data_IF_324227631494
#
_entry.id   IF_324227631494
#
_cell.length_a   1.000
_cell.length_b   1.000
_cell.length_c   1.000
_cell.angle_alpha   90.00
_cell.angle_beta   90.00
_cell.angle_gamma   90.00
#
_symmetry.space_group_name_H-M   'P 1'
#
loop_
_entity.id
_entity.type
_entity.pdbx_description
1 polymer ?
#
# COMPACT_ATOMS: atom_id res chain seq x y z
N UNK A 1 5.74 -44.82 15.41
CA UNK A 1 7.20 -45.16 15.41
C UNK A 1 7.81 -45.35 14.09
N UNK A 2 8.02 -44.94 13.21
CA UNK A 2 8.48 -45.29 11.85
C UNK A 2 9.90 -45.48 11.85
N UNK A 3 10.21 -46.69 11.98
CA UNK A 3 11.91 -46.45 11.64
C UNK A 3 12.36 -45.98 10.55
N UNK A 4 13.25 -45.26 10.59
CA UNK A 4 14.16 -44.23 9.56
C UNK A 4 14.72 -45.90 8.63
N UNK A 5 14.89 -46.43 7.12
CA UNK A 5 15.28 -46.94 6.57
C UNK A 5 16.96 -46.74 7.02
N UNK A 6 17.51 -48.10 7.55
CA UNK A 6 18.51 -48.11 7.86
C UNK A 6 19.85 -47.42 7.00
N UNK A 7 19.61 -47.33 5.80
CA UNK A 7 20.17 -47.25 4.68
C UNK A 7 20.52 -45.12 4.82
N UNK A 8 19.43 -44.37 5.22
CA UNK A 8 19.55 -43.27 5.25
C UNK A 8 20.11 -42.59 6.64
N UNK A 9 20.61 -43.87 7.46
CA UNK A 9 20.96 -43.67 9.00
C UNK A 9 22.24 -43.54 8.69
N UNK A 10 23.27 -44.45 8.37
CA UNK A 10 24.11 -44.54 7.73
C UNK A 10 24.57 -43.51 6.63
N UNK A 11 24.17 -43.08 5.88
CA UNK A 11 24.26 -41.72 4.99
C UNK A 11 24.25 -40.33 6.03
N UNK A 12 23.20 -40.56 7.13
CA UNK A 12 23.24 -39.47 8.02
C UNK A 12 24.58 -39.17 8.95
N UNK A 13 25.12 -40.48 9.56
CA UNK A 13 25.81 -41.13 10.54
C UNK A 13 27.02 -40.69 9.74
N UNK A 14 27.43 -40.58 8.46
CA UNK A 14 28.37 -40.62 7.69
C UNK A 14 28.95 -39.07 7.57
N UNK A 15 27.54 -38.62 6.93
CA UNK A 15 27.97 -36.74 6.69
C UNK A 15 27.58 -36.06 8.33
N UNK A 16 27.59 -36.94 9.30
CA UNK A 16 28.01 -35.83 10.57
C UNK A 16 28.94 -36.11 10.66
N UNK A 17 29.77 -37.33 10.52
CA UNK A 17 31.41 -37.71 10.50
C UNK A 17 32.34 -36.59 10.05
N UNK A 18 31.87 -37.05 8.45
CA UNK A 18 32.54 -35.79 7.49
C UNK A 18 32.46 -34.36 8.29
N UNK A 19 31.33 -33.90 8.48
CA UNK A 19 31.18 -32.30 9.02
C UNK A 19 31.98 -31.92 10.57
N UNK A 20 31.45 -33.48 11.58
CA UNK A 20 32.55 -32.82 12.88
C UNK A 20 34.31 -33.46 12.51
N UNK A 21 34.30 -33.59 11.20
CA UNK A 21 36.14 -33.54 10.93
C UNK A 21 36.34 -32.49 10.38
N UNK A 22 35.45 -31.26 9.57
CA UNK A 22 35.97 -30.10 9.06
C UNK A 22 35.85 -29.12 10.25
N UNK A 23 35.27 -29.19 11.18
CA UNK A 23 34.85 -28.27 12.45
C UNK A 23 35.86 -28.39 13.53
N UNK A 24 37.03 -29.24 13.36
CA UNK A 24 38.41 -28.90 13.76
C UNK A 24 38.15 -29.26 15.47
N UNK A 25 36.98 -29.71 16.21
CA UNK A 25 36.90 -29.43 17.44
C UNK A 25 36.50 -28.43 18.07
N UNK A 26 35.65 -27.49 17.35
CA UNK A 26 35.29 -26.48 18.29
C UNK A 26 33.77 -26.05 18.19
N UNK A 27 33.04 -25.60 19.34
CA UNK A 27 31.75 -26.48 20.44
C UNK A 27 30.58 -24.64 19.20
N UNK A 28 29.54 -25.39 18.78
CA UNK A 28 28.57 -24.50 17.65
C UNK A 28 27.88 -23.49 18.62
N UNK A 29 28.14 -23.44 19.90
CA UNK A 29 27.22 -23.17 20.74
C UNK A 29 27.75 -21.32 21.42
N UNK A 30 29.18 -21.09 21.49
CA UNK A 30 29.63 -20.29 21.99
C UNK A 30 29.07 -19.11 21.37
N UNK A 31 28.34 -17.91 21.49
CA UNK A 31 28.37 -16.52 21.69
C UNK A 31 29.44 -15.85 21.58
N UNK A 32 30.24 -14.98 20.74
CA UNK A 32 31.35 -14.37 21.04
C UNK A 32 30.86 -13.28 21.63
N UNK A 33 31.27 -12.36 22.82
CA UNK A 33 31.47 -11.21 23.76
C UNK A 33 31.69 -10.30 22.69
N UNK A 34 30.96 -8.95 23.18
CA UNK A 34 30.27 -7.74 22.27
C UNK A 34 32.00 -7.18 21.97
N UNK A 35 33.32 -7.08 22.87
CA UNK A 35 34.27 -6.98 22.41
C UNK A 35 34.48 -7.69 21.13
N UNK A 36 34.58 -8.39 20.78
CA UNK A 36 35.04 -10.15 19.59
C UNK A 36 34.64 -9.24 18.02
N UNK A 37 33.29 -8.57 18.45
CA UNK A 37 32.47 -7.97 17.33
C UNK A 37 33.10 -6.70 16.31
N UNK A 38 34.66 -6.28 16.81
CA UNK A 38 34.92 -5.41 16.49
C UNK A 38 36.12 -5.77 15.42
N UNK A 39 36.91 -6.88 15.47
CA UNK A 39 37.71 -7.33 14.92
C UNK A 39 38.15 -8.22 13.98
N UNK A 40 37.08 -8.74 13.20
CA UNK A 40 36.80 -9.04 11.90
C UNK A 40 36.24 -8.21 10.85
N UNK A 41 36.81 -7.25 10.68
CA UNK A 41 36.69 -6.52 9.14
C UNK A 41 38.32 -6.76 8.86
N UNK A 42 38.18 -8.37 8.14
CA UNK A 42 39.50 -7.73 6.86
C UNK A 42 39.41 -6.87 5.84
N UNK A 43 41.19 -6.39 6.46
CA UNK A 43 41.31 -5.05 5.13
C UNK A 43 41.18 -6.37 3.58
N UNK A 44 39.96 -6.07 2.97
CA UNK A 44 40.61 -5.42 1.64
C UNK A 44 39.97 -3.89 0.51
N UNK A 45 41.19 -3.58 0.48
CA UNK A 45 41.62 -2.33 -0.83
C UNK A 45 40.00 -1.45 -0.63
N UNK A 46 39.60 -0.74 -0.07
CA UNK A 46 38.48 0.42 0.25
C UNK A 46 38.23 1.58 -0.78
N UNK A 47 38.45 1.66 -2.17
CA UNK A 47 38.45 2.86 -3.09
C UNK A 47 37.37 2.01 -3.68
N UNK A 48 36.46 1.60 -3.62
CA UNK A 48 35.20 1.01 -4.96
C UNK A 48 33.92 2.19 -4.11
N UNK A 49 33.43 2.94 -5.31
CA UNK A 49 32.44 3.66 -4.76
C UNK A 49 30.81 3.26 -4.75
N UNK A 50 30.93 1.33 -5.32
CA UNK A 50 29.78 0.90 -5.34
C UNK A 50 29.47 0.21 -4.07
N UNK A 51 30.64 0.45 -3.27
CA UNK A 51 30.14 -0.84 -1.46
C UNK A 51 30.15 0.16 -0.95
N UNK A 52 30.09 2.11 -0.78
CA UNK A 52 29.40 2.68 -0.10
C UNK A 52 28.11 2.77 -0.47
N UNK A 53 27.86 2.72 -1.76
CA UNK A 53 26.74 3.02 -2.23
C UNK A 53 25.63 1.89 -1.58
N UNK A 54 25.98 0.61 -1.55
CA UNK A 54 25.31 -0.42 -1.14
C UNK A 54 25.13 -0.26 0.70
N UNK A 55 26.14 0.07 1.13
CA UNK A 55 26.57 -0.03 2.46
C UNK A 55 25.74 1.06 2.92
N UNK A 56 25.57 2.37 2.68
CA UNK A 56 24.63 3.49 2.68
C UNK A 56 22.81 3.57 2.41
N UNK A 57 22.75 2.62 1.45
CA UNK A 57 21.70 2.11 1.10
C UNK A 57 20.98 0.85 2.13
N UNK A 58 22.17 0.78 2.91
CA UNK A 58 21.58 -0.67 4.19
C UNK A 58 21.44 0.16 5.18
N UNK A 59 22.05 1.29 5.64
CA UNK A 59 21.96 1.97 6.64
C UNK A 59 20.75 2.89 6.93
N UNK A 60 20.15 2.82 5.56
CA UNK A 60 19.04 3.45 6.05
C UNK A 60 17.92 2.53 5.40
N UNK A 61 17.95 1.29 5.90
CA UNK A 61 16.77 -0.07 6.17
C UNK A 61 16.94 -0.16 7.74
N UNK A 62 16.16 0.10 8.91
CA UNK A 62 15.90 -0.41 9.80
C UNK A 62 15.20 -2.31 9.99
N UNK A 63 14.90 -2.32 8.76
CA UNK A 63 13.74 -3.57 8.37
C UNK A 63 14.33 -4.69 7.99
N UNK A 64 15.84 -4.21 7.73
CA UNK A 64 16.68 -5.50 7.17
C UNK A 64 17.51 -5.50 8.51
N UNK A 65 17.76 -6.44 9.18
CA UNK A 65 19.22 -6.84 9.89
C UNK A 65 19.90 -7.41 8.81
N UNK A 66 21.32 -6.78 9.12
CA UNK A 66 22.14 -6.88 8.12
C UNK A 66 23.45 -7.52 8.73
N UNK A 67 23.92 -9.12 9.02
CA UNK A 67 25.06 -9.74 9.55
C UNK A 67 26.08 -9.95 8.58
N UNK A 68 25.75 -10.06 7.56
CA UNK A 68 26.51 -10.77 6.41
C UNK A 68 26.63 -10.02 5.04
N UNK A 69 27.58 -9.96 4.38
CA UNK A 69 27.52 -9.26 3.13
C UNK A 69 28.87 -9.75 2.13
N UNK A 70 28.53 -10.82 1.26
CA UNK A 70 29.68 -11.12 0.61
C UNK A 70 29.48 -11.26 -1.18
N UNK A 71 30.50 -11.51 -2.12
CA UNK A 71 30.44 -11.04 -3.25
C UNK A 71 31.10 -12.58 -3.53
N UNK A 72 30.32 -13.16 -4.48
CA UNK A 72 30.90 -14.16 -5.55
C UNK A 72 31.11 -13.76 -6.47
N UNK A 73 32.34 -14.20 -7.27
CA UNK A 73 32.72 -14.01 -8.54
C UNK A 73 33.11 -15.19 -9.36
N UNK A 74 32.83 -15.01 -10.77
CA UNK A 74 33.36 -16.21 -11.85
C UNK A 74 33.46 -15.43 -13.04
N UNK A 75 35.27 -15.72 -13.45
CA UNK A 75 35.33 -15.55 -15.08
C UNK A 75 34.63 -16.84 -15.50
N UNK A 76 33.72 -16.30 -16.63
CA UNK A 76 33.12 -17.05 -17.73
C UNK A 76 33.53 -16.64 -18.85
N UNK A 77 34.28 -16.21 -19.34
CA UNK A 77 34.85 -15.63 -20.78
C UNK A 77 36.13 -16.74 -20.74
N UNK A 78 36.96 -16.27 -21.69
CA UNK A 78 38.09 -17.25 -22.62
C UNK A 78 39.27 -16.41 -21.88
N UNK A 79 40.36 -16.95 -22.21
CA UNK A 79 41.88 -15.80 -21.71
C UNK A 79 41.79 -14.76 -22.03
N UNK A 80 41.39 -14.56 -23.38
CA UNK A 80 41.65 -13.69 -24.66
C UNK A 80 40.76 -12.51 -24.30
N UNK A 81 38.94 -13.12 -23.54
CA UNK A 81 38.22 -12.23 -23.58
C UNK A 81 37.37 -12.86 -22.65
N UNK A 82 38.30 -12.03 -21.01
CA UNK A 82 37.71 -12.55 -19.95
C UNK A 82 36.18 -11.84 -19.82
N UNK A 83 34.94 -12.41 -19.48
CA UNK A 83 33.97 -11.81 -19.23
C UNK A 83 33.53 -12.55 -17.46
N UNK A 84 33.42 -11.43 -16.71
CA UNK A 84 33.27 -11.93 -15.54
C UNK A 84 31.63 -11.81 -14.91
N UNK A 85 31.00 -12.85 -14.18
CA UNK A 85 29.64 -12.87 -13.14
C UNK A 85 30.44 -12.29 -11.97
N UNK A 86 29.14 -11.25 -11.51
CA UNK A 86 29.36 -11.18 -9.72
C UNK A 86 28.14 -10.87 -9.84
N UNK A 87 28.26 -12.19 -8.16
CA UNK A 87 26.92 -11.63 -7.48
C UNK A 87 27.28 -11.25 -6.53
N UNK A 88 25.77 -10.35 -5.67
CA UNK A 88 26.17 -10.23 -4.19
C UNK A 88 24.91 -10.88 -3.13
N UNK A 89 25.65 -11.23 -2.10
CA UNK A 89 24.53 -11.82 -1.53
C UNK A 89 24.40 -10.84 0.18
N UNK A 90 23.65 -11.42 0.47
CA UNK A 90 22.80 -9.88 2.07
C UNK A 90 22.50 -11.55 2.80
N UNK A 91 22.82 -11.55 3.88
CA UNK A 91 22.24 -12.46 4.97
C UNK A 91 22.40 -14.31 4.27
N UNK A 92 23.09 -14.18 3.37
CA UNK A 92 23.13 -15.60 2.24
C UNK A 92 21.98 -15.96 1.10
N UNK A 93 21.07 -14.56 0.82
CA UNK A 93 20.25 -14.83 -0.48
C UNK A 93 20.93 -13.90 -1.23
N UNK A 94 20.77 -13.86 -2.52
CA UNK A 94 21.07 -13.17 -3.55
C UNK A 94 20.40 -12.29 -3.89
N UNK A 95 20.49 -10.97 -3.93
CA UNK A 95 20.39 -9.61 -3.86
C UNK A 95 20.39 -8.98 -5.57
N UNK A 96 21.43 -9.43 -6.16
CA UNK A 96 21.99 -8.79 -7.62
C UNK A 96 22.71 -9.45 -8.37
N UNK A 97 23.01 -9.76 -9.15
CA UNK A 97 23.85 -10.37 -10.44
C UNK A 97 24.42 -9.81 -11.75
N UNK A 98 25.44 -9.66 -12.03
CA UNK A 98 25.66 -8.41 -13.49
C UNK A 98 27.04 -9.26 -14.13
N UNK A 99 27.34 -9.07 -15.25
CA UNK A 99 28.38 -9.43 -16.36
C UNK A 99 28.56 -8.66 -16.14
N UNK A 100 30.06 -8.11 -16.38
CA UNK A 100 31.13 -7.40 -16.97
C UNK A 100 32.52 -8.00 -17.74
N UNK A 101 33.12 -6.79 -18.61
CA UNK A 101 33.95 -7.45 -19.68
C UNK A 101 35.25 -7.12 -18.31
N UNK A 102 35.57 -6.86 -16.84
CA UNK A 102 36.33 -6.67 -15.83
C UNK A 102 35.55 -7.38 -14.60
N UNK A 103 35.99 -7.54 -13.58
CA UNK A 103 35.17 -7.69 -12.21
C UNK A 103 34.71 -6.84 -11.52
N UNK A 104 35.68 -5.33 -11.52
CA UNK A 104 34.92 -4.51 -11.13
C UNK A 104 33.31 -3.94 -11.97
N UNK A 105 33.55 -3.91 -12.98
CA UNK A 105 32.65 -3.50 -13.93
C UNK A 105 31.11 -4.73 -13.39
N UNK A 106 31.63 -5.80 -13.65
CA UNK A 106 30.42 -7.13 -13.50
C UNK A 106 29.86 -6.22 -11.45
N UNK A 107 30.99 -6.47 -10.52
CA UNK A 107 30.64 -5.94 -8.95
C UNK A 107 29.70 -4.76 -9.05
N UNK A 108 30.43 -3.45 -10.12
CA UNK A 108 29.52 -2.39 -10.02
C UNK A 108 28.21 -2.37 -10.29
N UNK A 109 28.05 -3.23 -11.17
CA UNK A 109 26.39 -3.29 -12.12
C UNK A 109 25.80 -4.47 -11.10
N UNK A 110 26.15 -5.32 -10.35
CA UNK A 110 25.69 -6.26 -9.43
C UNK A 110 25.18 -5.29 -8.44
N UNK A 111 25.99 -4.25 -7.63
CA UNK A 111 26.00 -3.82 -6.56
C UNK A 111 24.44 -2.38 -6.88
N UNK A 112 24.75 -1.99 -8.10
CA UNK A 112 23.38 -1.26 -8.42
C UNK A 112 22.06 -1.77 -8.61
N UNK A 113 22.21 -2.59 -8.89
CA UNK A 113 21.12 -3.68 -9.11
C UNK A 113 20.65 -4.27 -7.28
N UNK A 114 21.28 -4.73 -6.62
CA UNK A 114 21.50 -4.50 -4.74
C UNK A 114 21.06 -3.29 -4.37
N UNK A 115 21.73 -1.89 -4.56
CA UNK A 115 21.04 -0.75 -4.10
C UNK A 115 19.42 -0.44 -4.78
N UNK A 116 19.18 -1.13 -5.73
CA UNK A 116 17.81 -0.89 -6.48
C UNK A 116 17.15 -1.61 -5.84
N UNK A 117 16.97 -3.11 -5.30
CA UNK A 117 16.37 -3.86 -4.68
C UNK A 117 16.38 -3.71 -3.13
N UNK A 118 17.32 -2.91 -2.91
CA UNK A 118 17.41 -2.21 -1.34
C UNK A 118 17.07 -0.96 -1.06
N UNK A 119 16.37 -0.17 -2.00
CA UNK A 119 15.75 1.25 -1.97
C UNK A 119 14.47 1.29 -0.99
N UNK A 120 14.04 1.00 -0.32
CA UNK A 120 12.80 1.16 0.65
C UNK A 120 11.71 1.43 -0.37
N UNK A 121 10.84 0.52 -0.86
CA UNK A 121 9.76 0.84 -1.61
C UNK A 121 9.28 2.06 -1.63
N UNK A 122 8.99 2.93 -3.01
CA UNK A 122 8.53 4.55 -2.91
C UNK A 122 7.27 4.43 -1.36
N UNK A 123 7.59 5.63 -0.70
CA UNK A 123 6.26 5.46 0.29
C UNK A 123 4.95 5.41 -0.37
N UNK A 124 3.84 4.62 -0.15
CA UNK A 124 2.24 4.49 -0.37
C UNK A 124 1.94 5.78 -1.13
N UNK A 125 2.16 7.09 -0.30
CA UNK A 125 1.95 8.38 -0.45
C UNK A 125 2.28 9.15 -2.17
N UNK A 126 3.78 8.48 -2.48
CA UNK A 126 3.77 8.85 -3.84
C UNK A 126 3.01 8.35 -4.95
N UNK A 127 1.99 6.92 -4.29
CA UNK A 127 0.80 6.72 -5.45
C UNK A 127 -0.32 8.05 -5.45
N UNK A 128 -0.60 8.66 -4.44
CA UNK A 128 -1.86 9.44 -4.09
C UNK A 128 -2.08 10.51 -5.60
N UNK A 129 -0.31 10.64 -6.00
CA UNK A 129 -0.73 11.43 -7.37
C UNK A 129 -1.65 10.82 -8.47
N UNK A 130 -1.09 9.26 -9.00
CA UNK A 130 -1.72 8.74 -9.29
C UNK A 130 -3.27 8.56 -9.47
N UNK A 131 -3.96 8.82 -8.42
CA UNK A 131 -5.59 8.74 -8.37
C UNK A 131 -6.18 10.41 -8.09
N UNK A 132 -7.42 10.03 -8.27
CA UNK A 132 -8.06 11.14 -8.47
C UNK A 132 -9.56 10.66 -7.17
N UNK A 133 -8.95 11.51 -6.02
CA UNK A 133 -9.81 11.35 -4.76
C UNK A 133 -11.33 11.84 -4.91
N UNK A 134 -12.50 10.87 -4.86
CA UNK A 134 -13.85 11.44 -4.34
C UNK A 134 -14.09 11.01 -3.35
N UNK A 135 -14.72 11.89 -1.96
CA UNK A 135 -15.65 11.48 -1.12
C UNK A 135 -16.71 11.31 -1.54
N UNK A 136 -17.35 10.32 -1.25
CA UNK A 136 -18.79 10.10 -0.97
C UNK A 136 -19.33 10.18 0.23
N UNK A 137 -19.91 11.43 1.09
CA UNK A 137 -20.27 11.51 2.26
C UNK A 137 -21.85 11.44 2.56
N UNK A 138 -21.71 10.79 4.00
CA UNK A 138 -23.36 10.34 4.43
C UNK A 138 -23.72 12.17 4.43
N UNK A 139 -24.82 12.42 4.35
CA UNK A 139 -25.61 14.20 5.11
C UNK A 139 -27.03 13.80 5.07
N UNK A 140 -27.42 12.56 6.13
CA UNK A 140 -28.61 12.43 6.47
C UNK A 140 -28.70 12.70 8.22
N UNK A 141 -29.92 13.23 8.46
CA UNK A 141 -30.34 13.86 9.65
C UNK A 141 -29.85 13.05 10.78
N UNK A 142 -29.55 11.58 10.87
CA UNK A 142 -28.81 11.13 11.92
C UNK A 142 -27.14 11.52 11.96
N UNK A 143 -26.60 12.20 11.36
CA UNK A 143 -25.28 12.62 11.13
C UNK A 143 -25.22 13.97 12.23
N UNK A 144 -26.18 14.61 12.52
CA UNK A 144 -26.33 15.66 13.21
C UNK A 144 -26.78 15.62 14.84
N UNK A 145 -27.01 13.99 15.21
CA UNK A 145 -26.87 13.49 16.14
C UNK A 145 -25.62 13.44 16.84
N UNK A 146 -25.56 13.63 18.28
CA UNK A 146 -24.46 13.47 18.99
C UNK A 146 -24.37 11.69 19.62
N UNK A 147 -22.46 11.22 19.48
CA UNK A 147 -22.87 9.80 19.77
C UNK A 147 -22.09 10.12 21.10
N UNK A 148 -21.07 11.10 21.05
CA UNK A 148 -20.52 10.48 22.32
C UNK A 148 -19.84 12.18 22.82
N UNK A 149 -19.86 12.24 23.91
CA UNK A 149 -18.78 13.61 24.85
C UNK A 149 -17.46 13.01 24.79
N UNK A 150 -16.69 13.89 24.54
CA UNK A 150 -15.12 13.82 24.42
C UNK A 150 -14.74 15.25 25.67
N UNK A 151 -13.90 14.48 26.91
CA UNK A 151 -13.14 15.11 27.50
C UNK A 151 -12.17 16.40 26.90
N UNK A 152 -12.19 17.51 27.48
CA UNK A 152 -11.68 18.45 26.78
C UNK A 152 -10.82 19.50 28.20
N UNK A 153 -9.81 20.03 28.12
CA UNK A 153 -8.98 20.65 29.02
C UNK A 153 -9.68 21.56 29.68
N UNK A 154 -11.15 22.36 29.60
CA UNK A 154 -12.05 22.96 30.29
C UNK A 154 -13.57 22.55 29.87
N UNK A 155 -13.42 21.18 30.27
CA UNK A 155 -14.88 21.05 30.18
C UNK A 155 -15.66 19.70 29.04
N UNK A 156 -16.49 19.14 29.17
CA UNK A 156 -17.42 18.33 27.71
C UNK A 156 -17.55 18.69 26.51
N UNK A 157 -16.72 18.30 25.49
CA UNK A 157 -17.81 18.36 24.38
C UNK A 157 -18.60 17.43 23.79
N UNK A 158 -20.54 17.65 23.19
CA UNK A 158 -20.73 16.84 22.76
C UNK A 158 -19.94 16.60 20.99
N UNK A 159 -19.95 15.66 20.75
CA UNK A 159 -19.30 15.23 19.31
C UNK A 159 -20.63 14.56 18.43
N UNK A 160 -20.69 15.52 17.63
CA UNK A 160 -21.58 14.54 15.94
C UNK A 160 -20.54 14.11 15.14
N UNK A 161 -21.63 13.49 14.74
CA UNK A 161 -20.68 12.65 13.50
C UNK A 161 -20.60 13.41 12.63
N UNK A 162 -21.27 14.74 12.08
CA UNK A 162 -21.08 15.68 11.34
C UNK A 162 -19.43 16.25 11.37
N UNK A 163 -19.18 16.89 12.66
CA UNK A 163 -18.15 17.14 13.40
C UNK A 163 -17.18 16.11 13.54
N UNK A 164 -16.88 15.39 13.61
CA UNK A 164 -15.65 14.13 13.23
C UNK A 164 -15.80 14.30 11.66
N UNK A 165 -16.66 14.17 10.99
CA UNK A 165 -16.24 13.90 9.70
C UNK A 165 -16.00 15.07 9.15
N UNK A 166 -16.31 16.16 9.24
CA UNK A 166 -15.82 18.13 9.11
C UNK A 166 -14.48 17.77 9.57
N UNK A 167 -13.67 17.05 10.41
CA UNK A 167 -12.63 17.42 10.76
C UNK A 167 -11.90 16.31 9.86
N UNK A 168 -12.36 15.06 9.71
CA UNK A 168 -11.67 13.90 9.24
C UNK A 168 -11.35 14.36 7.32
N UNK A 169 -12.25 14.69 7.02
CA UNK A 169 -12.45 15.34 5.39
C UNK A 169 -11.34 16.84 5.44
N UNK A 170 -10.92 17.65 6.41
CA UNK A 170 -10.22 18.37 6.69
C UNK A 170 -8.98 17.74 6.68
N UNK A 171 -8.39 17.04 7.60
CA UNK A 171 -6.92 15.95 7.41
C UNK A 171 -6.98 15.54 6.25
N UNK A 172 -8.02 14.85 5.53
CA UNK A 172 -7.94 14.03 4.19
C UNK A 172 -7.80 15.14 3.27
N UNK A 173 -8.15 15.99 2.86
CA UNK A 173 -7.78 17.39 1.86
C UNK A 173 -6.84 17.97 2.12
N UNK A 174 -6.29 17.81 3.16
CA UNK A 174 -5.04 18.90 3.59
C UNK A 174 -3.75 17.53 2.95
N UNK A 175 -3.85 16.22 3.04
CA UNK A 175 -3.08 15.26 3.26
C UNK A 175 -3.11 15.15 1.91
N UNK A 176 -4.10 14.71 0.98
CA UNK A 176 -3.96 14.85 -0.42
C UNK A 176 -3.75 16.03 -1.39
N UNK A 177 -3.50 17.01 -0.83
CA UNK A 177 -2.97 18.08 -1.28
C UNK A 177 -1.65 18.42 -1.10
N UNK A 178 -0.78 17.98 -0.43
CA UNK A 178 0.44 17.48 -0.10
C UNK A 178 0.78 16.79 -1.12
N UNK A 179 0.10 15.57 -1.52
CA UNK A 179 0.87 14.85 -2.66
C UNK A 179 0.29 14.70 -4.34
N UNK A 180 -0.51 15.46 -4.34
CA UNK A 180 -1.56 15.47 -5.65
C UNK A 180 -2.37 16.71 -5.72
N UNK A 181 -2.30 17.47 -7.15
CA UNK A 181 -3.07 18.08 -7.50
C UNK A 181 -4.53 18.81 -7.58
N UNK A 182 -4.88 17.24 -7.93
CA UNK A 182 -6.27 17.11 -8.06
C UNK A 182 -7.47 17.68 -6.71
N UNK A 183 -6.66 17.64 -5.82
CA UNK A 183 -7.09 17.55 -4.27
C UNK A 183 -8.68 16.31 -4.38
N UNK A 184 -9.70 16.73 -3.36
CA UNK A 184 -10.46 15.72 -2.99
C UNK A 184 -11.88 16.32 -3.80
N UNK A 185 -12.71 15.65 -3.92
CA UNK A 185 -13.78 16.16 -4.69
C UNK A 185 -14.74 15.34 -3.23
N UNK A 186 -15.99 16.25 -2.84
CA UNK A 186 -16.88 15.41 -2.14
C UNK A 186 -18.10 15.90 -2.74
N UNK A 187 -18.46 14.46 -2.41
CA UNK A 187 -20.52 14.74 -3.09
C UNK A 187 -20.60 14.14 -1.53
N UNK A 188 -22.41 14.77 -1.53
CA UNK A 188 -23.01 14.30 -0.07
C UNK A 188 -23.93 13.25 -0.85
N UNK A 189 -24.79 12.16 -0.30
CA UNK A 189 -25.21 10.99 -0.56
C UNK A 189 -26.76 12.46 -1.24
N UNK A 190 -27.09 12.77 -0.26
CA UNK A 190 -28.54 13.07 -0.99
C UNK A 190 -28.91 14.40 -1.09
N UNK A 191 -27.50 15.24 -1.82
CA UNK A 191 -27.24 16.18 -2.49
C UNK A 191 -26.88 16.36 -3.99
N UNK A 192 -27.26 16.88 -5.15
CA UNK A 192 -27.09 16.72 -6.41
C UNK A 192 -25.49 17.97 -6.58
N UNK A 193 -25.58 19.22 -5.17
CA UNK A 193 -24.19 19.94 -4.80
C UNK A 193 -22.80 18.81 -4.74
N UNK A 194 -21.51 18.97 -5.77
CA UNK A 194 -20.79 18.11 -5.21
C UNK A 194 -19.77 19.67 -5.38
N UNK A 195 -18.64 19.58 -4.05
CA UNK A 195 -17.75 20.20 -4.12
C UNK A 195 -16.51 19.83 -4.84
N UNK A 196 -15.43 20.68 -5.55
CA UNK A 196 -14.54 19.88 -6.53
C UNK A 196 -13.47 20.70 -5.57
N UNK A 197 -12.64 19.85 -5.76
CA UNK A 197 -10.88 20.29 -5.94
C UNK A 197 -10.70 21.00 -4.56
N UNK A 198 -11.39 20.15 -3.59
CA UNK A 198 -10.76 20.58 -1.96
C UNK A 198 -9.78 20.63 -1.52
N UNK A 199 -9.06 21.50 -1.16
CA UNK A 199 -7.70 21.65 -0.86
C UNK A 199 -7.04 22.23 0.30
N UNK A 200 -7.85 22.86 0.97
CA UNK A 200 -7.64 23.48 3.05
C UNK A 200 -8.73 22.76 3.75
N UNK A 201 -8.64 23.13 4.75
CA UNK A 201 -9.74 22.54 6.30
C UNK A 201 -10.51 23.34 5.96
N UNK A 202 -10.34 24.99 5.36
CA UNK A 202 -11.12 25.81 5.36
C UNK A 202 -12.07 26.02 5.21
N UNK A 203 -12.09 25.33 3.46
CA UNK A 203 -12.19 25.02 2.06
C UNK A 203 -13.48 24.28 2.76
N UNK A 204 -13.16 23.04 3.35
CA UNK A 204 -13.90 22.13 3.78
C UNK A 204 -14.81 22.35 4.48
N UNK A 205 -14.51 22.76 5.57
CA UNK A 205 -15.22 23.53 6.70
C UNK A 205 -16.41 24.97 6.10
N UNK A 206 -15.68 25.14 5.40
CA UNK A 206 -17.22 26.52 4.49
C UNK A 206 -18.02 25.83 3.32
N UNK A 207 -17.30 24.77 3.06
CA UNK A 207 -18.22 23.56 2.02
C UNK A 207 -19.28 23.15 2.98
N UNK A 208 -19.27 22.53 4.61
CA UNK A 208 -20.61 22.20 5.28
C UNK A 208 -21.22 23.57 5.99
N UNK A 209 -21.12 24.47 5.49
CA UNK A 209 -21.96 25.38 6.19
C UNK A 209 -23.18 25.71 5.61
N UNK A 210 -24.46 25.80 6.27
CA UNK A 210 -25.60 25.90 5.44
C UNK A 210 -26.18 24.58 4.78
N UNK A 211 -25.83 23.65 4.95
CA UNK A 211 -26.12 22.93 4.42
C UNK A 211 -27.18 21.47 5.40
N UNK A 212 -28.24 21.25 4.70
CA UNK A 212 -29.85 21.00 4.57
C UNK A 212 -29.70 19.30 5.00
N UNK A 213 -29.71 18.76 6.02
CA UNK A 213 -29.55 16.86 5.90
C UNK A 213 -31.03 16.40 5.56
N UNK A 214 -30.92 15.20 4.65
CA UNK A 214 -32.18 14.68 4.37
C UNK A 214 -32.51 13.20 4.57
N UNK A 215 -33.35 12.66 4.64
CA UNK A 215 -33.16 11.57 5.29
C UNK A 215 -33.19 10.11 3.77
N UNK A 216 -32.12 9.00 4.61
CA UNK A 216 -31.83 7.73 3.54
C UNK A 216 -30.16 8.25 3.88
N UNK A 217 -30.02 6.91 2.72
CA UNK A 217 -28.20 6.70 2.54
C UNK A 217 -28.24 5.99 1.50
N UNK A 218 -28.63 6.62 0.15
CA UNK A 218 -28.84 6.30 -1.16
C UNK A 218 -27.17 6.07 -1.76
N UNK A 219 -26.26 5.23 -1.39
CA UNK A 219 -25.14 4.70 -1.51
C UNK A 219 -24.26 4.45 -2.93
N UNK A 220 -25.45 3.48 -3.17
CA UNK A 220 -26.10 2.92 -4.59
C UNK A 220 -26.44 3.62 -5.55
N UNK A 221 -26.84 4.37 -5.42
CA UNK A 221 -27.70 5.56 -6.46
C UNK A 221 -25.99 6.79 -6.32
N UNK A 222 -25.66 6.95 -5.19
CA UNK A 222 -24.35 8.20 -5.36
C UNK A 222 -22.97 7.53 -5.82
N UNK A 223 -22.79 5.82 -5.93
CA UNK A 223 -21.84 4.94 -6.41
C UNK A 223 -22.04 5.25 -8.24
N UNK A 224 -22.89 4.83 -8.16
CA UNK A 224 -23.30 4.90 -9.85
C UNK A 224 -23.46 6.29 -10.84
N UNK A 225 -23.85 7.00 -10.10
CA UNK A 225 -23.28 8.21 -10.88
C UNK A 225 -21.93 8.85 -10.90
N UNK A 226 -20.74 8.13 -9.67
CA UNK A 226 -19.45 8.48 -10.12
C UNK A 226 -19.16 7.64 -10.66
N UNK A 227 -19.23 6.43 -10.75
CA UNK A 227 -18.74 5.12 -11.91
C UNK A 227 -19.36 5.10 -13.06
N UNK A 228 -20.24 5.26 -13.22
CA UNK A 228 -20.17 5.45 -14.68
C UNK A 228 -19.95 6.91 -15.12
N UNK A 229 -19.58 7.66 -14.70
CA UNK A 229 -18.93 9.23 -15.58
C UNK A 229 -17.43 8.82 -15.39
N UNK A 230 -16.93 7.54 -14.93
CA UNK A 230 -15.67 7.40 -14.54
C UNK A 230 -15.39 6.47 -15.65
N UNK A 231 -16.11 5.44 -15.59
CA UNK A 231 -16.02 4.93 -17.26
C UNK A 231 -16.04 5.01 -18.20
N UNK A 232 -16.68 6.05 -18.44
CA UNK A 232 -17.32 6.78 -20.03
C UNK A 232 -15.71 7.53 -19.99
N UNK A 233 -15.84 8.31 -19.50
CA UNK A 233 -14.10 9.06 -19.31
C UNK A 233 -13.03 8.19 -19.65
N UNK A 234 -13.39 6.93 -19.17
CA UNK A 234 -11.91 5.39 -19.82
C UNK A 234 -12.45 5.21 -21.15
N UNK A 235 -13.69 4.87 -21.14
CA UNK A 235 -14.06 4.47 -23.01
C UNK A 235 -13.15 5.53 -23.86
N UNK A 236 -13.81 7.28 -23.69
CA UNK A 236 -13.34 7.77 -24.08
C UNK A 236 -11.54 8.31 -24.38
N UNK A 237 -10.80 7.91 -22.81
CA UNK A 237 -9.31 8.03 -22.83
C UNK A 237 -9.10 6.93 -24.10
N UNK A 238 -9.22 5.37 -23.73
CA UNK A 238 -8.68 4.81 -24.39
C UNK A 238 -8.79 4.74 -26.24
N UNK A 239 -10.10 5.13 -26.70
CA UNK A 239 -10.33 5.09 -27.99
C UNK A 239 -9.93 6.07 -28.21
N UNK A 240 -8.78 7.35 -27.91
CA UNK A 240 -8.23 8.54 -28.00
C UNK A 240 -7.16 7.67 -28.07
N UNK A 241 -6.64 7.14 -27.24
CA UNK A 241 -5.01 6.45 -27.29
C UNK A 241 -4.83 5.23 -28.04
N UNK A 242 -5.95 4.59 -28.83
CA UNK A 242 -5.96 3.66 -29.95
C UNK A 242 -6.07 4.01 -31.03
N UNK A 243 -6.60 5.34 -31.56
CA UNK A 243 -5.95 6.46 -33.02
C UNK A 243 -4.94 6.90 -32.65
N UNK A 244 -4.16 7.23 -31.64
CA UNK A 244 -2.87 8.35 -32.21
C UNK A 244 -1.35 7.83 -31.13
N UNK A 245 -1.27 6.74 -32.20
CA UNK A 245 0.08 5.69 -31.65
C UNK A 245 1.30 6.91 -31.95
N UNK A 246 0.95 7.63 -32.71
CA UNK A 246 2.35 8.68 -32.66
C UNK A 246 2.02 10.35 -32.29
N UNK A 247 2.76 10.97 -31.84
CA UNK A 247 2.29 12.18 -31.59
C UNK A 247 2.07 13.03 -30.28
N UNK A 248 2.47 13.60 -29.19
CA UNK A 248 1.43 14.25 -28.31
C UNK A 248 1.95 14.14 -27.16
N UNK A 249 3.19 14.24 -26.83
CA UNK A 249 3.51 14.77 -25.37
C UNK A 249 2.67 15.98 -24.42
N UNK A 250 1.93 15.91 -23.91
CA UNK A 250 1.27 16.63 -22.74
C UNK A 250 0.12 16.43 -22.66
N UNK A 251 -0.33 16.24 -23.08
CA UNK A 251 -2.01 15.58 -22.02
C UNK A 251 -1.87 14.38 -20.90
N UNK A 252 -2.44 15.21 -19.91
CA UNK A 252 -2.12 14.40 -18.29
C UNK A 252 -3.28 13.08 -18.86
N UNK A 253 -2.58 12.28 -18.27
CA UNK A 253 -2.81 10.50 -18.49
C UNK A 253 -4.21 10.42 -17.69
N UNK A 254 -4.95 9.66 -18.18
CA UNK A 254 -6.72 9.73 -17.22
C UNK A 254 -5.81 9.09 -15.71
N UNK A 255 -6.18 9.77 -14.78
CA UNK A 255 -5.75 9.19 -13.54
C UNK A 255 -6.81 7.86 -12.55
N UNK A 256 -5.98 6.92 -11.95
CA UNK A 256 -6.99 5.75 -11.20
C UNK A 256 -8.10 6.75 -10.05
N UNK A 257 -9.22 6.03 -10.38
CA UNK A 257 -10.43 6.89 -9.23
C UNK A 257 -9.90 5.70 -7.63
N UNK A 258 -10.37 6.48 -6.78
CA UNK A 258 -10.05 6.58 -5.33
C UNK A 258 -11.67 7.12 -4.60
N UNK A 259 -12.44 5.57 -4.79
CA UNK A 259 -13.63 6.72 -3.76
C UNK A 259 -13.34 6.40 -2.32
N UNK A 260 -13.99 7.34 -1.55
CA UNK A 260 -14.08 7.37 -0.02
C UNK A 260 -15.32 7.46 0.35
N UNK A 261 -16.11 6.23 1.23
CA UNK A 261 -17.55 6.50 1.19
C UNK A 261 -17.61 6.67 2.23
N UNK A 262 -18.11 7.50 3.24
CA UNK A 262 -17.99 8.00 4.80
C UNK A 262 -19.04 7.72 5.05
N UNK A 263 -20.03 6.73 5.91
CA UNK A 263 -21.15 6.61 5.93
C UNK A 263 -21.20 5.69 8.02
N UNK A 264 -22.42 6.33 8.80
CA UNK A 264 -22.60 6.13 9.82
C UNK A 264 -23.25 5.08 10.31
N UNK A 265 -24.29 4.06 9.38
CA UNK A 265 -25.08 3.30 9.22
C UNK A 265 -25.55 2.57 7.89
N UNK A 266 -26.02 1.55 7.89
CA UNK A 266 -25.98 0.90 7.00
C UNK A 266 -27.26 1.51 5.69
N UNK A 267 -26.23 1.42 4.10
CA UNK A 267 -27.02 2.06 3.32
C UNK A 267 -28.56 1.72 3.24
N UNK A 268 -29.25 2.77 2.56
CA UNK A 268 -30.97 2.39 2.20
C UNK A 268 -31.26 1.35 0.86
N UNK A 269 -29.97 1.14 0.20
CA UNK A 269 -29.90 0.71 -0.94
C UNK A 269 -28.93 -0.40 -1.09
N UNK A 270 -28.60 -0.79 -2.03
CA UNK A 270 -27.41 -1.81 -2.61
C UNK A 270 -26.16 -1.40 -3.10
N UNK A 271 -25.24 -1.13 -2.35
CA UNK A 271 -23.81 -1.00 -3.11
C UNK A 271 -23.52 -1.66 -3.86
N UNK A 272 -23.43 -3.19 -3.18
CA UNK A 272 -22.62 -4.27 -4.04
C UNK A 272 -22.86 -4.94 -5.05
N UNK A 273 -24.15 -4.45 -5.47
CA UNK A 273 -24.44 -4.68 -6.69
C UNK A 273 -23.57 -3.43 -7.57
N UNK A 274 -23.96 -2.60 -7.51
CA UNK A 274 -23.55 -1.67 -8.58
C UNK A 274 -21.70 -1.80 -8.69
N UNK A 275 -21.12 -2.40 -7.42
CA UNK A 275 -19.44 -2.31 -7.64
C UNK A 275 -19.45 -3.55 -8.29
N UNK A 276 -19.88 -4.40 -7.90
CA UNK A 276 -19.82 -5.75 -9.37
C UNK A 276 -20.55 -5.56 -10.23
N UNK A 277 -21.31 -4.92 -11.44
CA UNK A 277 -21.72 -4.27 -12.30
C UNK A 277 -20.11 -3.54 -13.00
N UNK A 278 -20.32 -2.68 -11.98
CA UNK A 278 -18.47 -1.44 -12.85
C UNK A 278 -17.62 -2.72 -12.73
N UNK A 279 -16.94 -3.48 -12.20
CA UNK A 279 -16.48 -4.55 -11.85
C UNK A 279 -16.27 -5.59 -13.17
N UNK A 280 -17.20 -5.77 -13.34
CA UNK A 280 -17.30 -6.76 -14.76
C UNK A 280 -17.00 -5.68 -15.88
N UNK A 281 -17.89 -4.44 -15.80
CA UNK A 281 -17.42 -3.30 -17.12
C UNK A 281 -15.88 -3.21 -16.96
N UNK A 282 -15.39 -2.81 -16.01
CA UNK A 282 -13.80 -3.09 -16.43
C UNK A 282 -13.04 -4.15 -16.90
N UNK A 283 -13.07 -5.00 -16.24
CA UNK A 283 -12.69 -6.70 -16.86
C UNK A 283 -13.33 -6.35 -18.62
N UNK A 284 -14.47 -6.35 -18.90
CA UNK A 284 -14.89 -5.75 -20.51
C UNK A 284 -14.25 -5.04 -21.21
N UNK A 285 -13.42 -3.47 -20.60
CA UNK A 285 -12.50 -2.86 -21.15
C UNK A 285 -11.38 -3.22 -20.52
N UNK A 286 -11.00 -4.29 -20.21
CA UNK A 286 -9.22 -4.40 -20.15
C UNK A 286 -8.70 -4.21 -19.39
N UNK A 287 -9.19 -2.81 -18.47
CA UNK A 287 -8.33 -1.94 -17.37
C UNK A 287 -7.76 -2.73 -16.34
N UNK A 288 -6.69 -1.88 -16.05
CA UNK A 288 -5.55 -2.56 -15.00
C UNK A 288 -6.51 -2.81 -13.76
N UNK A 289 -6.12 -3.98 -13.29
CA UNK A 289 -6.95 -4.34 -11.91
C UNK A 289 -6.94 -2.56 -10.68
N UNK A 290 -6.51 -2.21 -10.87
CA UNK A 290 -6.09 -1.13 -9.46
C UNK A 290 -6.73 0.06 -10.29
N UNK A 291 -7.24 0.48 -10.84
CA UNK A 291 -7.67 1.82 -11.77
C UNK A 291 -8.55 2.04 -10.83
N UNK A 292 -9.62 1.02 -9.99
CA UNK A 292 -10.62 1.82 -9.18
C UNK A 292 -10.44 1.26 -7.58
N UNK A 293 -10.28 1.62 -6.54
CA UNK A 293 -10.30 1.33 -5.52
C UNK A 293 -11.48 2.11 -4.53
N UNK A 294 -12.11 1.52 -3.73
CA UNK A 294 -13.38 1.78 -2.77
C UNK A 294 -13.44 1.57 -1.60
N UNK A 295 -12.98 2.42 -0.60
CA UNK A 295 -12.89 2.55 0.83
C UNK A 295 -14.18 2.85 1.22
N UNK A 296 -14.93 2.27 2.15
CA UNK A 296 -16.28 2.30 3.46
C UNK A 296 -15.16 2.44 4.33
N UNK A 297 -15.87 3.69 5.22
CA UNK A 297 -15.27 4.35 6.32
C UNK A 297 -16.75 4.38 7.14
N UNK A 298 -16.37 3.53 8.26
CA UNK A 298 -17.79 4.05 9.45
C UNK A 298 -17.16 4.94 10.18
N UNK A 299 -18.24 5.81 10.70
CA UNK A 299 -18.31 6.77 11.67
C UNK A 299 -19.00 6.94 12.71
N UNK A 300 -18.77 6.61 13.92
CA UNK A 300 -19.47 6.23 15.26
C UNK A 300 -19.62 4.38 15.23
N UNK A 301 -20.09 4.12 16.14
CA UNK A 301 -19.85 2.84 16.83
C UNK A 301 -21.19 2.00 16.63
N UNK A 302 -22.33 2.32 15.22
CA UNK A 302 -23.25 1.67 15.26
C UNK A 302 -23.12 -0.18 14.68
N UNK A 303 -23.26 -1.04 15.38
CA UNK A 303 -22.89 -2.20 15.27
C UNK A 303 -23.66 -3.01 14.12
N UNK A 304 -25.01 -2.52 13.85
CA UNK A 304 -25.43 -3.01 12.33
C UNK A 304 -24.85 -2.28 11.52
N UNK A 305 -24.43 -1.27 11.38
CA UNK A 305 -23.39 -0.81 10.19
C UNK A 305 -22.36 -1.21 10.01
N UNK A 306 -21.26 -1.49 11.02
CA UNK A 306 -20.64 -2.38 11.02
C UNK A 306 -20.71 -3.82 10.75
N UNK A 307 -21.54 -4.65 11.15
CA UNK A 307 -21.93 -5.92 10.14
C UNK A 307 -22.26 -5.70 8.61
N UNK A 308 -22.79 -4.80 8.54
CA UNK A 308 -23.53 -4.44 7.04
C UNK A 308 -21.89 -4.63 6.49
N UNK A 309 -20.90 -3.43 6.00
CA UNK A 309 -19.87 -3.33 5.88
C UNK A 309 -18.93 -4.74 5.89
N UNK A 310 -18.65 -5.52 6.49
CA UNK A 310 -18.20 -6.60 7.27
C UNK A 310 -19.01 -7.19 6.13
N UNK A 311 -19.91 -7.62 5.77
CA UNK A 311 -21.06 -8.81 4.61
C UNK A 311 -21.00 -8.21 3.66
N UNK A 312 -20.40 -6.74 3.15
CA UNK A 312 -20.20 -6.00 1.79
C UNK A 312 -18.99 -5.88 1.70
N UNK A 313 -17.88 -6.08 2.28
CA UNK A 313 -16.65 -6.42 1.91
C UNK A 313 -16.22 -8.15 1.75
N UNK A 314 -16.91 -8.84 2.73
CA UNK A 314 -16.72 -10.62 2.46
C UNK A 314 -17.35 -11.06 0.97
N UNK A 315 -18.76 -10.61 0.81
CA UNK A 315 -19.62 -10.81 -0.80
C UNK A 315 -18.77 -9.82 -1.95
N UNK A 316 -18.06 -8.82 -1.93
CA UNK A 316 -17.16 -8.22 -2.75
C UNK A 316 -16.39 -9.32 -3.25
N UNK A 317 -15.74 -9.86 -2.33
CA UNK A 317 -14.05 -10.28 -2.11
C UNK A 317 -14.29 -11.82 -2.89
N UNK A 318 -15.68 -12.07 -2.39
CA UNK A 318 -16.03 -14.05 -2.75
C UNK A 318 -17.09 -13.90 -4.31
N UNK A 319 -17.38 -12.69 -4.61
CA UNK A 319 -18.30 -12.63 -6.03
C UNK A 319 -17.74 -11.66 -7.10
N UNK A 320 -16.87 -10.40 -6.89
CA UNK A 320 -16.92 -9.39 -7.72
C UNK A 320 -15.35 -10.23 -8.59
N UNK A 321 -15.54 -10.50 -10.04
CA UNK A 321 -14.43 -10.27 -10.49
C UNK A 321 -13.19 -9.88 -10.70
N UNK A 322 -13.43 -8.69 -9.88
CA UNK A 322 -12.01 -7.90 -9.50
C UNK A 322 -12.33 -7.89 -7.86
N UNK A 323 -11.40 -9.07 -7.55
CA UNK A 323 -11.60 -9.15 -5.67
C UNK A 323 -10.00 -8.05 -4.83
N UNK A 324 -10.21 -7.51 -3.82
CA UNK A 324 -9.82 -6.27 -3.33
C UNK A 324 -10.29 -5.05 -3.73
N UNK A 325 -11.00 -5.09 -4.67
CA UNK A 325 -11.68 -3.40 -4.90
C UNK A 325 -12.25 -2.64 -4.21
N UNK A 326 -12.54 -3.11 -3.05
CA UNK A 326 -13.82 -2.83 -2.01
C UNK A 326 -12.54 -2.69 -0.74
N UNK A 327 -12.42 -1.46 0.41
CA UNK A 327 -11.79 -2.30 1.42
C UNK A 327 -12.83 -1.70 2.80
N UNK A 328 -12.63 -1.81 3.90
CA UNK A 328 -13.64 -1.55 4.88
C UNK A 328 -12.72 -0.78 6.02
N UNK A 329 -12.70 0.43 6.63
CA UNK A 329 -12.69 0.82 7.88
C UNK A 329 -13.47 1.31 8.70
N UNK A 330 -13.69 0.59 9.79
CA UNK A 330 -13.98 0.33 11.09
C UNK A 330 -13.81 1.21 11.96
N UNK A 331 -15.18 2.02 13.13
CA UNK A 331 -14.98 2.93 13.60
C UNK A 331 -14.47 2.20 15.22
N UNK A 332 -12.96 2.19 15.23
CA UNK A 332 -12.53 1.72 16.57
C UNK A 332 -13.07 2.78 18.25
N UNK A 333 -13.24 2.40 19.23
CA UNK A 333 -12.89 3.28 20.43
C UNK A 333 -12.16 3.92 20.69
N UNK A 334 -10.83 3.81 20.46
CA UNK A 334 -9.80 4.52 20.28
C UNK A 334 -9.53 6.14 19.90
N UNK A 335 -10.10 5.57 18.37
CA UNK A 335 -9.32 6.69 17.53
C UNK A 335 -11.25 7.17 16.63
N UNK A 336 -11.31 8.17 17.19
CA UNK A 336 -12.37 9.40 16.32
C UNK A 336 -11.68 9.21 14.75
N UNK A 337 -12.68 9.19 13.83
CA UNK A 337 -12.26 9.81 12.42
C UNK A 337 -11.27 11.06 12.09
N UNK A 338 -11.48 12.12 13.20
CA UNK A 338 -10.99 13.24 13.47
C UNK A 338 -9.62 13.20 14.37
N UNK A 339 -9.39 12.21 15.16
CA UNK A 339 -8.72 12.21 16.47
C UNK A 339 -7.47 12.37 15.69
N UNK A 340 -7.08 11.18 15.16
CA UNK A 340 -5.61 10.88 14.92
C UNK A 340 -5.36 10.75 13.25
N UNK A 341 -4.42 11.87 12.66
CA UNK A 341 -3.52 11.92 11.27
C UNK A 341 -3.54 10.53 10.74
N UNK A 342 -2.77 9.47 11.67
CA UNK A 342 -2.62 7.89 10.84
C UNK A 342 -3.42 7.25 10.84
N UNK A 343 -5.17 7.66 11.29
CA UNK A 343 -6.34 7.09 10.87
C UNK A 343 -6.71 7.30 9.52
N UNK A 344 -6.72 8.78 9.01
CA UNK A 344 -6.60 9.13 7.64
C UNK A 344 -5.42 8.81 6.63
N UNK A 345 -4.55 8.23 6.75
CA UNK A 345 -3.16 7.74 6.21
C UNK A 345 -4.04 6.38 5.98
N UNK A 346 -4.29 5.27 6.69
CA UNK A 346 -4.72 4.09 6.73
C UNK A 346 -6.06 4.15 5.83
N UNK A 347 -6.94 4.95 5.67
CA UNK A 347 -8.26 5.18 5.40
C UNK A 347 -7.87 5.36 3.73
N UNK A 348 -6.69 6.60 3.57
CA UNK A 348 -6.25 6.39 2.03
C UNK A 348 -5.31 5.05 1.29
N UNK A 349 -4.56 4.51 2.21
CA UNK A 349 -3.81 3.09 1.89
C UNK A 349 -4.61 2.63 1.72
N UNK A 350 -6.08 2.21 2.39
CA UNK A 350 -6.77 0.94 1.69
C UNK A 350 -7.37 0.85 0.24
N UNK A 351 -8.00 1.53 -0.07
CA UNK A 351 -8.11 2.31 -1.26
C UNK A 351 -7.15 2.40 -2.61
N UNK A 352 -6.11 2.80 -1.80
CA UNK A 352 -4.99 3.27 -3.02
C UNK A 352 -3.68 1.67 -3.10
N UNK A 353 -3.66 0.99 -2.09
CA UNK A 353 -2.87 -0.06 -1.81
C UNK A 353 -3.69 -1.39 -2.08
N UNK A 354 -4.24 -1.59 -3.06
CA UNK A 354 -4.90 -2.50 -3.53
C UNK A 354 -4.60 -3.86 -2.63
N UNK A 355 -5.49 -4.83 -1.95
CA UNK A 355 -4.58 -5.69 -1.10
C UNK A 355 -4.95 -6.76 -2.49
N UNK A 356 -3.76 -7.11 -3.08
CA UNK A 356 -3.44 -8.17 -3.64
C UNK A 356 -3.68 -9.72 -2.40
N UNK A 357 -4.42 -10.29 -2.32
CA UNK A 357 -4.34 -11.33 -1.72
C UNK A 357 -3.42 -12.55 -1.72
N UNK A 358 -2.45 -12.01 -0.37
CA UNK A 358 -1.34 -12.54 -0.37
C UNK A 358 -1.54 -12.28 1.62
N UNK A 359 -2.01 -13.47 2.24
CA UNK A 359 -0.92 -14.39 2.38
C UNK A 359 0.36 -13.67 3.16
N UNK A 360 0.34 -13.12 3.75
CA UNK A 360 1.25 -12.53 4.60
C UNK A 360 0.38 -12.30 6.16
N UNK A 361 0.71 -13.68 7.51
CA UNK A 361 0.67 -13.09 8.46
C UNK A 361 0.30 -14.60 8.82
N UNK A 362 0.83 -15.76 8.74
CA UNK A 362 1.39 -16.85 9.50
C UNK A 362 2.30 -17.38 9.86
#
# INVERSE_FOLDING_TARGET
MVSLDWRIQQQLDKSQADFMQFLGGHDPTAIPSTEDRSARLEEEDDSSTWRDECKRTLRERSDIDVWSMRWDCKSTGTRDSPFWLAIGYINGMEWGRAQGHTIEIAKSEAARIISRSLRPPEPWTSKIKEFKTVVLFEDSTSVSKCYSERSKNNGSERVTRWKEAKGALANLAALVAQHSDDAIDIHLLNNVKVARRLRTPEAVHAFFRNKTTRRGRPVAAKLTDVLRQYLDEYKHWKHRDSSRRTLWKGKKSLKKLHIVVIIHGYPTDSPGQVIKESAREMVRLRMIRDSIGIQFVQIGNDRGARRHLQELDEMIELSSPIPGIVDVTQYTREGSLDADPNTIAEVLRGGICFRLGQVFDQ
#
